data_IF_588579503812
#
_entry.id   IF_588579503812
#
_cell.length_a   1.000
_cell.length_b   1.000
_cell.length_c   1.000
_cell.angle_alpha   90.00
_cell.angle_beta   90.00
_cell.angle_gamma   90.00
#
_symmetry.space_group_name_H-M   'P 1'
#
loop_
_entity.id
_entity.type
_entity.pdbx_description
1 polymer ?
#
# COMPACT_ATOMS: atom_id res chain seq x y z
N UNK A 1 35.69 9.13 5.19
CA UNK A 1 35.01 9.95 4.43
C UNK A 1 34.71 11.59 4.92
N UNK A 2 34.81 12.31 4.15
CA UNK A 2 34.66 13.63 4.05
C UNK A 2 32.98 14.11 3.72
N UNK A 3 32.95 14.71 4.89
CA UNK A 3 31.64 15.21 5.19
C UNK A 3 31.58 16.16 3.66
N UNK A 4 30.67 16.06 2.76
CA UNK A 4 30.53 16.94 1.45
C UNK A 4 28.90 17.79 1.40
N UNK A 5 28.29 18.74 0.31
CA UNK A 5 27.55 18.71 0.20
C UNK A 5 25.80 18.28 -0.85
N UNK A 6 25.19 17.80 -0.35
CA UNK A 6 24.23 17.26 -1.04
C UNK A 6 23.95 17.90 -2.56
N UNK A 7 24.72 17.59 -3.57
CA UNK A 7 25.04 17.53 -5.06
C UNK A 7 23.18 18.71 -6.02
N UNK A 8 22.56 17.56 -5.48
CA UNK A 8 21.23 17.91 -5.52
C UNK A 8 20.43 19.18 -4.98
N UNK A 9 20.74 19.22 -3.50
CA UNK A 9 19.91 20.57 -2.81
C UNK A 9 20.91 21.47 -2.17
N UNK A 10 22.38 20.95 -2.61
CA UNK A 10 23.26 22.03 -1.56
C UNK A 10 23.25 22.93 -0.23
N UNK A 11 22.38 22.07 0.42
CA UNK A 11 22.06 22.55 1.97
C UNK A 11 22.31 21.36 2.93
N UNK A 12 22.47 19.78 2.44
CA UNK A 12 22.31 18.72 3.22
C UNK A 12 24.04 18.34 3.75
N UNK A 13 24.46 18.38 4.68
CA UNK A 13 25.69 17.10 4.33
C UNK A 13 25.56 15.91 4.73
N UNK A 14 26.20 15.22 3.45
CA UNK A 14 26.67 13.75 3.52
C UNK A 14 27.78 13.57 3.31
N UNK A 15 28.08 12.05 4.19
CA UNK A 15 28.99 11.34 3.55
C UNK A 15 29.11 9.93 2.89
N UNK A 16 28.62 10.06 1.87
CA UNK A 16 28.64 8.98 1.12
C UNK A 16 27.90 9.55 -0.62
N UNK A 17 28.83 8.69 -1.45
CA UNK A 17 28.40 9.10 -2.62
C UNK A 17 26.87 9.33 -2.90
N UNK A 18 26.35 10.26 -3.56
CA UNK A 18 25.12 10.37 -4.02
C UNK A 18 24.27 11.46 -3.79
N UNK A 19 22.87 11.40 -3.28
CA UNK A 19 22.14 12.54 -2.98
C UNK A 19 21.72 12.55 -1.34
N UNK A 20 21.50 13.36 -0.80
CA UNK A 20 20.85 13.48 0.66
C UNK A 20 19.52 12.48 0.89
N UNK A 21 19.03 12.35 2.09
CA UNK A 21 17.79 11.16 1.89
C UNK A 21 16.66 12.13 1.58
N UNK A 22 16.43 13.38 2.09
CA UNK A 22 15.22 14.13 1.74
C UNK A 22 15.60 14.44 0.08
N UNK A 23 16.23 14.49 -0.39
CA UNK A 23 16.07 14.40 -2.09
C UNK A 23 15.97 13.23 -2.54
N UNK A 24 16.39 11.97 -2.13
CA UNK A 24 15.90 10.78 -2.35
C UNK A 24 14.84 10.64 -2.22
N UNK A 25 14.16 11.29 -0.90
CA UNK A 25 12.64 10.90 -1.13
C UNK A 25 11.60 11.81 -1.36
N UNK A 26 11.95 12.99 -1.67
CA UNK A 26 11.02 14.44 -2.72
C UNK A 26 11.47 13.30 -4.11
N UNK A 27 12.43 13.11 -4.47
CA UNK A 27 12.29 12.64 -6.31
C UNK A 27 11.33 10.92 -6.30
N UNK A 28 12.11 10.40 -5.47
CA UNK A 28 10.58 8.84 -5.25
C UNK A 28 9.06 9.28 -5.32
N UNK A 29 8.76 10.55 -4.50
CA UNK A 29 7.62 11.37 -4.88
C UNK A 29 7.15 11.11 -5.87
N UNK A 30 8.22 12.31 -6.38
CA UNK A 30 7.88 12.82 -7.61
C UNK A 30 7.48 11.44 -9.20
N UNK A 31 8.70 10.36 -8.76
CA UNK A 31 8.62 9.44 -9.48
C UNK A 31 6.79 8.40 -9.36
N UNK A 32 6.24 8.68 -8.39
CA UNK A 32 5.01 7.74 -7.74
C UNK A 32 3.76 8.84 -8.80
N UNK A 33 4.00 10.31 -8.21
CA UNK A 33 3.27 11.13 -8.85
C UNK A 33 2.96 11.41 -10.36
N UNK A 34 4.25 11.47 -11.22
CA UNK A 34 4.11 10.98 -12.49
C UNK A 34 3.90 9.73 -12.88
N UNK A 35 3.66 8.82 -12.59
CA UNK A 35 3.00 7.64 -12.73
C UNK A 35 2.02 7.63 -14.21
N UNK A 36 1.78 6.93 -14.99
CA UNK A 36 1.03 7.09 -16.06
C UNK A 36 0.10 5.96 -15.60
N UNK A 37 -1.14 6.51 -16.34
CA UNK A 37 -2.60 5.49 -16.20
C UNK A 37 -2.21 3.70 -16.36
N UNK A 38 -1.44 3.50 -17.51
CA UNK A 38 -1.18 2.01 -17.36
C UNK A 38 0.18 1.76 -16.28
N UNK A 39 1.06 1.97 -15.53
CA UNK A 39 1.60 2.32 -14.50
C UNK A 39 1.07 1.77 -13.43
N UNK A 40 0.17 3.22 -13.15
CA UNK A 40 -0.81 3.07 -11.83
C UNK A 40 -1.91 1.35 -11.97
N UNK A 41 -2.30 1.42 -13.18
CA UNK A 41 -3.11 -0.13 -13.59
C UNK A 41 -2.10 -1.43 -13.17
N UNK A 42 -1.09 -1.50 -13.36
CA UNK A 42 -0.29 -2.25 -13.65
C UNK A 42 0.44 -2.31 -11.85
N UNK A 43 0.57 -1.51 -11.10
CA UNK A 43 0.53 -1.28 -9.78
C UNK A 43 -0.36 -2.59 -9.38
N UNK A 44 -1.96 -1.53 -9.42
CA UNK A 44 -3.34 -2.21 -8.88
C UNK A 44 -2.93 -3.96 -8.78
N UNK A 45 -2.84 -4.07 -10.26
CA UNK A 45 -3.02 -5.65 -10.61
C UNK A 45 -1.93 -6.48 -9.83
N UNK A 46 -0.81 -5.95 -9.51
CA UNK A 46 0.58 -6.43 -9.01
C UNK A 46 -0.05 -6.65 -7.50
N UNK A 47 -0.36 -5.21 -7.11
CA UNK A 47 -1.07 -5.38 -5.73
C UNK A 47 -1.89 -6.20 -5.11
N UNK A 48 -3.15 -6.77 -6.06
CA UNK A 48 -4.19 -7.49 -5.87
C UNK A 48 -3.84 -8.78 -6.26
N UNK A 49 -3.14 -9.22 -6.88
CA UNK A 49 -2.23 -10.75 -7.22
C UNK A 49 -1.58 -11.11 -5.73
N UNK A 50 -0.80 -10.37 -5.30
CA UNK A 50 0.28 -10.26 -4.58
C UNK A 50 -0.29 -10.07 -3.36
N UNK A 51 -1.44 -9.66 -2.93
CA UNK A 51 -1.76 -9.36 -1.62
C UNK A 51 -1.63 -9.96 -0.27
N UNK A 52 -1.16 -11.46 -0.32
CA UNK A 52 -0.55 -12.11 0.55
C UNK A 52 0.20 -11.50 1.18
N UNK A 53 1.54 -10.59 0.74
CA UNK A 53 2.49 -10.05 0.92
C UNK A 53 2.29 -8.91 1.49
N UNK A 54 1.08 -8.19 1.58
CA UNK A 54 1.01 -6.47 2.34
C UNK A 54 1.32 -6.22 3.66
N UNK A 55 1.44 -7.80 4.51
CA UNK A 55 1.59 -7.59 5.76
C UNK A 55 3.11 -7.20 6.18
N UNK A 56 4.32 -7.81 4.74
CA UNK A 56 5.56 -8.07 5.15
C UNK A 56 6.10 -6.96 5.09
N UNK A 57 5.60 -5.82 4.96
CA UNK A 57 6.25 -4.22 5.15
C UNK A 57 7.62 -4.20 4.06
N UNK A 58 7.25 -4.75 2.46
CA UNK A 58 7.87 -4.89 1.48
C UNK A 58 7.25 -3.65 0.48
N UNK A 59 8.00 -4.88 -0.91
CA UNK A 59 6.64 -3.34 -2.22
C UNK A 59 5.60 -3.82 -2.36
N UNK A 60 5.15 -4.79 -1.80
CA UNK A 60 3.17 -4.41 -2.34
C UNK A 60 3.19 -3.36 -1.40
N UNK A 61 3.41 -3.38 0.15
CA UNK A 61 2.88 -2.80 1.05
C UNK A 61 3.40 -1.22 0.81
N UNK A 62 4.43 -1.19 0.54
CA UNK A 62 4.94 0.17 0.00
C UNK A 62 3.96 0.84 -1.46
N UNK A 63 3.82 -0.14 -2.42
CA UNK A 63 3.25 0.08 -3.73
C UNK A 63 1.93 0.62 -3.36
N UNK A 64 1.10 -0.33 -2.11
CA UNK A 64 -0.24 -0.25 -1.76
C UNK A 64 -0.36 1.30 -0.53
N UNK A 65 0.53 1.65 -0.04
CA UNK A 65 0.36 3.18 0.46
C UNK A 65 0.95 4.67 -0.36
N UNK A 66 1.61 3.63 -1.44
CA UNK A 66 2.13 4.63 -2.54
C UNK A 66 0.79 5.35 -3.61
N UNK A 67 0.07 4.01 -3.99
CA UNK A 67 -1.15 4.10 -4.58
C UNK A 67 -2.47 5.05 -2.84
N UNK A 68 -2.44 4.65 -2.39
CA UNK A 68 -3.47 5.08 -1.51
C UNK A 68 -3.25 6.52 -0.50
N UNK A 69 -1.99 6.63 -0.21
CA UNK A 69 -1.62 8.26 0.42
C UNK A 69 -0.88 9.35 -0.66
N UNK A 70 -0.32 8.77 -1.57
CA UNK A 70 0.54 9.84 -2.33
C UNK A 70 -0.80 9.98 -3.72
N UNK A 71 -1.14 9.14 -4.31
CA UNK A 71 -2.53 8.96 -5.80
C UNK A 71 -3.98 9.28 -5.05
N UNK A 72 -4.06 8.93 -3.73
CA UNK A 72 -5.56 9.07 -3.02
C UNK A 72 -6.37 7.75 -3.88
N UNK A 73 -6.26 6.72 -4.76
CA UNK A 73 -6.60 5.87 -5.31
C UNK A 73 -6.75 5.06 -4.30
N UNK A 74 -8.56 4.10 -4.72
CA UNK A 74 -9.18 3.27 -3.50
C UNK A 74 -9.56 2.13 -4.72
N UNK A 75 -8.73 1.58 -5.10
CA UNK A 75 -9.57 0.26 -5.96
C UNK A 75 -10.46 -0.60 -5.77
N UNK A 76 -11.58 -0.93 -6.08
CA UNK A 76 -12.13 -2.02 -5.60
C UNK A 76 -11.59 -3.46 -5.88
N UNK A 77 -10.77 -3.95 -7.04
CA UNK A 77 -10.05 -5.04 -6.89
C UNK A 77 -8.86 -5.18 -5.64
N UNK A 78 -8.52 -4.36 -5.18
CA UNK A 78 -7.57 -4.90 -4.01
C UNK A 78 -8.53 -4.91 -2.33
N UNK A 79 -9.40 -4.35 -2.64
CA UNK A 79 -10.38 -5.02 -1.46
C UNK A 79 -11.11 -6.64 -1.43
N UNK A 80 -11.42 -6.78 -3.22
CA UNK A 80 -11.94 -7.90 -3.34
C UNK A 80 -10.86 -9.03 -3.25
N UNK A 81 -9.82 -8.90 -3.34
CA UNK A 81 -8.66 -9.44 -3.18
C UNK A 81 -8.01 -9.97 -1.74
N UNK A 82 -8.16 -9.07 -0.65
CA UNK A 82 -8.44 -8.87 0.46
C UNK A 82 -9.20 -10.10 1.07
N UNK A 83 -10.09 -9.53 1.10
CA UNK A 83 -11.54 -10.42 1.22
C UNK A 83 -11.36 -12.29 0.59
N UNK A 84 -11.26 -12.27 -0.58
CA UNK A 84 -11.13 -13.47 -0.89
C UNK A 84 -9.48 -14.62 0.12
N UNK A 85 -9.00 -13.86 0.04
CA UNK A 85 -7.92 -13.57 1.40
C UNK A 85 -7.92 -14.29 2.69
N UNK A 86 -9.10 -13.62 2.93
CA UNK A 86 -9.63 -13.47 4.27
C UNK A 86 -8.06 -12.53 5.08
N UNK A 87 -7.65 -11.63 4.18
CA UNK A 87 -7.01 -10.79 5.10
C UNK A 87 -7.20 -9.14 5.48
N UNK A 88 -7.09 -8.73 6.78
CA UNK A 88 -7.69 -7.87 7.68
C UNK A 88 -7.40 -6.77 7.80
N UNK A 89 -5.59 -6.49 7.20
CA UNK A 89 -4.65 -5.96 7.52
C UNK A 89 -4.09 -5.62 6.80
N UNK A 90 -3.45 -3.90 6.02
CA UNK A 90 -4.34 -2.90 6.88
C UNK A 90 -5.37 -2.94 6.68
N UNK A 91 -6.54 -1.94 7.30
CA UNK A 91 -8.01 -1.46 7.41
C UNK A 91 -8.60 -0.98 6.05
N UNK A 92 -7.22 -0.13 5.78
CA UNK A 92 -7.43 0.66 4.16
C UNK A 92 -7.88 0.53 3.29
N UNK A 93 -7.27 -1.29 3.28
CA UNK A 93 -7.58 -2.15 1.98
C UNK A 93 -9.11 -2.17 1.66
N UNK A 94 -9.99 -1.82 2.95
CA UNK A 94 -11.31 -1.31 2.70
C UNK A 94 -11.89 -0.88 2.55
N UNK A 95 -11.23 0.71 2.72
CA UNK A 95 -11.83 2.44 2.69
C UNK A 95 -12.52 2.70 1.35
N UNK A 96 -13.87 2.82 1.62
CA UNK A 96 -14.46 3.25 0.27
C UNK A 96 -14.90 1.75 -0.59
N UNK A 97 -14.99 0.81 0.46
CA UNK A 97 -14.69 -0.55 0.06
C UNK A 97 -16.57 -0.66 -0.90
N UNK A 98 -16.96 -1.66 -2.03
CA UNK A 98 -17.95 -1.92 -2.71
C UNK A 98 -18.91 -2.57 -1.87
N UNK A 99 -19.95 -2.75 -2.33
CA UNK A 99 -21.52 -3.38 -1.37
C UNK A 99 -21.04 -4.88 -1.18
N UNK A 100 -20.53 -5.53 -2.19
CA UNK A 100 -19.97 -7.05 -2.34
C UNK A 100 -19.41 -7.39 -1.25
N UNK A 101 -17.84 -6.41 -1.13
CA UNK A 101 -16.83 -6.66 -0.25
C UNK A 101 -17.55 -6.79 0.89
N UNK A 102 -18.22 -5.42 1.40
CA UNK A 102 -19.04 -5.61 2.67
C UNK A 102 -19.77 -6.48 2.91
N UNK A 103 -20.86 -7.37 2.54
CA UNK A 103 -21.86 -8.04 2.55
C UNK A 103 -20.55 -9.43 2.74
N UNK A 104 -19.77 -9.25 2.22
CA UNK A 104 -18.66 -10.68 2.24
C UNK A 104 -17.71 -10.48 3.76
N UNK A 105 -17.67 -9.62 4.17
CA UNK A 105 -17.15 -9.30 5.60
C UNK A 105 -17.93 -9.52 6.89
N UNK A 106 -19.10 -8.96 6.70
CA UNK A 106 -20.45 -9.42 7.19
C UNK A 106 -21.04 -10.51 7.49
N UNK A 107 -21.09 -11.15 6.07
CA UNK A 107 -20.99 -12.44 6.10
C UNK A 107 -20.10 -13.63 7.17
N UNK A 108 -19.07 -13.47 7.09
CA UNK A 108 -17.81 -13.76 7.90
C UNK A 108 -17.41 -13.56 8.95
N UNK A 109 -17.82 -12.52 9.17
CA UNK A 109 -18.09 -12.18 10.80
C UNK A 109 -19.26 -12.54 11.58
N UNK A 110 -20.08 -12.89 10.82
CA UNK A 110 -21.81 -13.36 11.38
C UNK A 110 -21.32 -15.08 11.75
N UNK A 111 -20.48 -15.65 10.63
CA UNK A 111 -20.31 -17.12 10.84
C UNK A 111 -19.34 -17.15 12.10
N UNK A 112 -18.59 -16.20 12.40
CA UNK A 112 -17.39 -16.13 13.51
C UNK A 112 -18.77 -16.24 15.41
N UNK A 113 -19.68 -15.10 15.21
CA UNK A 113 -20.07 -15.36 16.12
C UNK A 113 -20.87 -16.63 16.62
N UNK A 114 -21.78 -17.07 15.45
CA UNK A 114 -22.60 -18.06 15.26
C UNK A 114 -21.93 -19.68 16.22
N UNK A 115 -20.25 -20.06 15.19
CA UNK A 115 -19.81 -20.76 15.85
C UNK A 115 -18.99 -20.18 17.70
N UNK A 116 -18.97 -19.18 18.02
CA UNK A 116 -18.58 -18.90 19.06
C UNK A 116 -20.14 -19.04 20.15
N UNK A 117 -21.32 -19.52 19.77
CA UNK A 117 -22.26 -19.79 20.54
C UNK A 117 -22.66 -21.61 20.70
N UNK A 118 -21.56 -21.93 19.57
CA UNK A 118 -22.15 -23.72 19.67
C UNK A 118 -20.98 -23.98 20.80
N UNK A 119 -20.22 -23.44 20.84
CA UNK A 119 -19.13 -24.04 21.85
C UNK A 119 -19.38 -24.00 23.14
N UNK A 120 -20.97 -24.31 24.16
CA UNK A 120 -21.11 -24.06 25.22
C UNK A 120 -21.98 -25.71 25.23
#
# INVERSE_FOLDING_TARGET
>A
MSAHLCPKCGENTIYFDGICHSCSQRQRRDEILNLSADEVEAMILKIADRIDEIEKWDEICNDFWALFSLLDIHDPRIARAAAAKEIYYPPELYFGAPEDVKDALITKLNSLEDNSKNVL
#
